data_IF_012827572880
#
_entry.id   IF_012827572880
#
_cell.length_a   1.000
_cell.length_b   1.000
_cell.length_c   1.000
_cell.angle_alpha   90.00
_cell.angle_beta   90.00
_cell.angle_gamma   90.00
#
_symmetry.space_group_name_H-M   'P 1'
#
loop_
_entity.id
_entity.type
_entity.pdbx_description
1 polymer ?
#
# COMPACT_ATOMS: atom_id res chain seq x y z
N UNK A 1 -14.74 18.82 4.33
CA UNK A 1 -13.98 17.26 4.46
C UNK A 1 -13.87 16.33 3.58
N UNK A 2 -12.83 16.19 3.14
CA UNK A 2 -12.12 15.12 2.23
C UNK A 2 -12.42 13.16 2.56
N UNK A 3 -12.52 12.99 3.76
CA UNK A 3 -12.44 11.83 4.60
C UNK A 3 -13.49 11.81 5.11
N UNK A 4 -14.31 11.23 5.05
CA UNK A 4 -15.75 10.99 5.63
C UNK A 4 -16.23 9.83 6.31
N UNK A 5 -15.63 8.54 6.12
CA UNK A 5 -15.17 7.68 7.09
C UNK A 5 -14.01 7.22 7.29
N UNK A 6 -13.64 6.30 8.51
CA UNK A 6 -12.76 5.58 8.77
C UNK A 6 -12.06 4.35 7.90
N UNK A 7 -13.04 3.59 7.15
CA UNK A 7 -12.80 2.90 6.12
C UNK A 7 -12.40 3.47 4.76
N UNK A 8 -11.80 5.03 4.54
CA UNK A 8 -11.58 5.31 3.38
C UNK A 8 -9.77 5.63 3.92
N UNK A 9 -9.50 4.02 3.48
CA UNK A 9 -8.18 3.43 3.68
C UNK A 9 -8.11 2.61 3.05
N UNK A 10 -7.14 1.79 2.74
CA UNK A 10 -6.21 0.80 2.39
C UNK A 10 -6.56 -0.50 3.09
N UNK A 11 -7.16 -1.52 2.64
CA UNK A 11 -7.48 -2.94 3.55
C UNK A 11 -6.32 -3.36 4.18
N UNK A 12 -4.96 -3.02 3.92
CA UNK A 12 -4.05 -3.88 4.41
C UNK A 12 -3.06 -3.12 5.82
N UNK A 13 -4.24 -1.81 5.63
CA UNK A 13 -3.89 -0.84 7.43
C UNK A 13 -4.65 -1.84 8.13
N UNK A 14 -5.96 -2.35 8.38
CA UNK A 14 -6.97 -3.00 9.25
C UNK A 14 -5.98 -4.45 8.99
N UNK A 15 -5.53 -4.97 7.89
CA UNK A 15 -4.82 -6.48 8.49
C UNK A 15 -3.62 -5.93 9.61
N UNK A 16 -2.92 -5.34 8.97
CA UNK A 16 -1.59 -4.89 9.95
C UNK A 16 -1.99 -4.53 11.30
N UNK A 17 -3.27 -3.64 11.40
CA UNK A 17 -3.38 -3.47 12.72
C UNK A 17 -4.01 -4.39 13.62
N UNK A 18 -5.15 -5.06 12.97
CA UNK A 18 -5.09 -6.54 13.41
C UNK A 18 -3.86 -7.51 14.55
N UNK A 19 -2.75 -7.79 13.32
CA UNK A 19 -1.41 -8.33 13.66
C UNK A 19 -1.02 -7.52 14.76
N UNK A 20 -0.87 -6.47 14.93
CA UNK A 20 -0.37 -5.65 15.61
C UNK A 20 -1.22 -5.43 17.15
N UNK A 21 -2.58 -5.65 16.92
CA UNK A 21 -3.61 -5.77 18.63
C UNK A 21 -2.99 -7.17 19.05
N UNK A 22 -2.89 -8.03 18.41
CA UNK A 22 -2.77 -9.85 19.07
C UNK A 22 -1.03 -9.84 19.30
N UNK A 23 -0.56 -9.39 18.57
CA UNK A 23 0.90 -9.80 18.40
C UNK A 23 1.66 -8.74 19.21
N UNK A 24 1.82 -7.43 19.41
CA UNK A 24 2.80 -5.76 19.73
C UNK A 24 1.66 -4.40 20.12
N UNK A 25 0.84 -5.09 21.05
CA UNK A 25 0.08 -3.98 21.51
C UNK A 25 0.51 -2.99 22.14
N UNK A 26 1.61 -3.16 22.94
CA UNK A 26 2.40 -2.33 23.23
C UNK A 26 3.62 -1.26 22.57
N UNK A 27 3.55 -1.42 20.89
CA UNK A 27 4.94 -0.76 20.31
C UNK A 27 4.70 0.38 20.18
N UNK A 28 5.77 1.02 20.19
CA UNK A 28 5.52 2.35 19.61
C UNK A 28 6.06 2.56 18.22
N UNK A 29 5.98 4.38 17.44
CA UNK A 29 6.49 4.48 15.99
C UNK A 29 6.24 5.44 15.99
N UNK A 30 7.05 6.24 14.75
CA UNK A 30 7.12 7.13 14.48
C UNK A 30 7.27 6.99 12.94
N UNK A 31 7.04 8.18 12.26
CA UNK A 31 6.29 8.26 10.71
C UNK A 31 6.52 9.94 10.49
N UNK A 32 7.52 9.55 9.47
CA UNK A 32 7.65 11.17 8.76
C UNK A 32 7.16 11.22 6.97
N UNK A 33 6.89 12.25 6.85
CA UNK A 33 6.16 12.63 5.51
C UNK A 33 7.26 13.12 4.77
N UNK A 34 6.86 12.75 3.56
CA UNK A 34 8.17 13.65 2.51
C UNK A 34 7.57 13.45 1.21
N UNK A 35 7.67 14.76 0.31
CA UNK A 35 7.24 15.39 -0.89
C UNK A 35 8.21 14.88 -1.60
N UNK A 36 8.54 14.14 -2.95
CA UNK A 36 9.31 14.00 -3.92
C UNK A 36 9.63 14.68 -5.06
N UNK A 37 8.62 15.51 -5.26
CA UNK A 37 8.28 16.57 -6.29
C UNK A 37 9.02 17.76 -5.88
N UNK A 38 10.47 18.07 -6.78
CA UNK A 38 10.92 19.39 -6.79
C UNK A 38 10.31 20.72 -7.35
N UNK A 39 10.11 21.30 -6.21
CA UNK A 39 9.55 22.88 -6.25
C UNK A 39 8.04 22.73 -5.76
N UNK A 40 7.35 21.62 -5.45
CA UNK A 40 5.87 21.56 -4.65
C UNK A 40 5.87 22.75 -4.03
N UNK A 41 5.07 23.81 -3.69
CA UNK A 41 4.95 24.41 -2.31
C UNK A 41 3.94 23.72 -1.75
N UNK A 42 3.75 22.87 -0.60
CA UNK A 42 2.89 23.04 0.23
C UNK A 42 2.34 23.63 1.69
N UNK A 43 3.59 24.24 2.13
CA UNK A 43 3.24 25.38 2.85
C UNK A 43 2.31 26.00 3.27
N UNK A 44 1.70 26.98 1.96
CA UNK A 44 0.44 27.70 1.86
C UNK A 44 -0.97 26.72 2.13
N UNK A 45 -0.45 25.75 2.28
CA UNK A 45 -2.05 24.81 2.29
C UNK A 45 -1.81 23.87 4.30
N UNK A 46 -1.13 24.52 4.79
CA UNK A 46 -1.01 24.16 6.37
C UNK A 46 -2.30 23.75 6.67
N UNK A 47 -2.89 25.06 6.74
CA UNK A 47 -4.03 24.77 7.45
C UNK A 47 -5.21 24.76 7.41
N UNK A 48 -5.51 24.57 6.08
CA UNK A 48 -6.67 23.42 5.32
C UNK A 48 -6.21 22.25 5.99
N UNK A 49 -4.86 21.33 5.28
CA UNK A 49 -3.94 20.19 5.90
C UNK A 49 -4.60 19.84 7.33
N UNK A 50 -4.40 21.13 8.25
CA UNK A 50 -4.67 20.73 10.10
C UNK A 50 -5.83 20.53 10.06
N UNK A 51 -7.16 21.35 8.83
CA UNK A 51 -8.66 21.68 9.54
C UNK A 51 -9.04 19.80 8.76
N UNK A 52 -8.76 19.94 8.24
CA UNK A 52 -8.83 18.54 7.40
C UNK A 52 -8.84 16.93 8.19
N UNK A 53 -7.25 16.93 8.80
CA UNK A 53 -6.99 16.15 10.05
C UNK A 53 -7.53 16.40 11.47
N UNK A 54 -8.25 17.25 11.94
CA UNK A 54 -8.76 17.34 12.90
C UNK A 54 -10.22 17.17 12.99
N UNK A 55 -10.95 17.02 11.36
CA UNK A 55 -11.82 16.65 10.89
C UNK A 55 -12.13 15.10 10.94
N UNK A 56 -10.79 14.22 10.16
CA UNK A 56 -10.61 13.05 10.35
C UNK A 56 -10.64 12.19 11.54
N UNK A 57 -10.04 13.12 13.03
CA UNK A 57 -10.12 12.65 14.12
C UNK A 57 -11.13 12.39 14.67
N UNK A 58 -12.17 13.18 14.83
CA UNK A 58 -13.55 13.58 14.74
C UNK A 58 -13.82 12.08 14.63
N UNK A 59 -13.99 11.68 13.77
CA UNK A 59 -14.31 10.48 12.61
C UNK A 59 -14.30 9.05 13.95
N UNK A 60 -15.77 8.15 13.65
CA UNK A 60 -15.64 6.93 14.39
C UNK A 60 -16.73 5.62 13.77
N UNK A 61 -15.81 4.49 13.41
CA UNK A 61 -16.61 3.41 12.76
C UNK A 61 -18.38 3.44 13.22
N UNK A 62 -19.26 3.32 11.78
CA UNK A 62 -20.26 3.49 11.85
C UNK A 62 -20.64 2.28 12.49
N UNK A 63 -22.03 1.51 12.49
CA UNK A 63 -22.46 0.21 12.92
C UNK A 63 -22.62 -0.78 11.47
N UNK A 64 -22.83 -0.07 10.69
CA UNK A 64 -22.87 -0.46 9.44
C UNK A 64 -20.98 -0.88 8.31
N UNK A 65 -20.41 -0.21 8.95
CA UNK A 65 -18.90 -0.55 8.73
C UNK A 65 -18.66 -1.79 9.57
N UNK A 66 -18.74 -1.68 10.67
CA UNK A 66 -18.26 -2.65 11.78
C UNK A 66 -18.19 -4.05 11.25
N UNK A 67 -20.11 -3.91 11.16
CA UNK A 67 -20.45 -5.18 10.36
C UNK A 67 -19.95 -5.58 9.10
N UNK A 68 -19.93 -4.71 7.96
CA UNK A 68 -18.90 -5.02 7.12
C UNK A 68 -17.77 -5.76 7.47
N UNK A 69 -16.86 -5.05 8.09
CA UNK A 69 -15.81 -5.88 8.21
C UNK A 69 -15.49 -7.34 9.07
N UNK A 70 -16.49 -7.45 9.89
CA UNK A 70 -16.71 -8.45 10.47
C UNK A 70 -17.40 -9.60 9.68
N UNK A 71 -17.88 -9.21 8.62
CA UNK A 71 -18.57 -10.26 7.66
C UNK A 71 -16.73 -10.85 6.24
N UNK A 72 -15.74 -10.04 6.73
CA UNK A 72 -14.65 -10.52 5.90
C UNK A 72 -14.05 -11.59 6.73
N UNK A 73 -13.56 -12.86 6.30
CA UNK A 73 -13.13 -14.24 6.96
C UNK A 73 -12.11 -14.20 7.82
N UNK A 74 -11.08 -13.19 7.20
CA UNK A 74 -9.33 -12.62 7.50
C UNK A 74 -9.82 -11.75 8.91
N UNK A 75 -11.16 -11.32 9.25
CA UNK A 75 -11.04 -9.93 10.21
C UNK A 75 -11.83 -10.84 11.36
N UNK A 76 -11.14 -10.76 12.46
CA UNK A 76 -11.24 -11.41 13.79
C UNK A 76 -12.30 -10.23 14.76
N UNK A 77 -13.63 -11.01 14.84
CA UNK A 77 -14.55 -10.28 15.72
C UNK A 77 -13.95 -9.09 17.08
N UNK A 78 -13.16 -9.72 17.78
CA UNK A 78 -12.23 -8.81 18.87
C UNK A 78 -11.81 -7.70 18.38
N UNK A 79 -10.90 -7.64 17.40
CA UNK A 79 -10.59 -6.77 16.44
C UNK A 79 -11.52 -5.34 16.20
N UNK A 80 -12.92 -6.34 15.40
CA UNK A 80 -13.90 -5.18 14.93
C UNK A 80 -14.53 -4.60 16.49
N UNK A 81 -14.34 -5.02 18.17
CA UNK A 81 -14.91 -4.80 18.95
C UNK A 81 -14.29 -3.87 19.36
N UNK A 82 -12.76 -3.89 19.11
CA UNK A 82 -12.01 -2.83 19.68
C UNK A 82 -12.06 -1.43 18.14
N UNK A 83 -11.99 -2.15 17.54
CA UNK A 83 -12.47 -0.76 16.30
C UNK A 83 -13.70 -0.56 16.52
N UNK A 84 -14.67 -0.87 17.30
CA UNK A 84 -16.22 -0.03 17.65
C UNK A 84 -15.62 1.28 18.93
N UNK A 85 -14.34 0.92 19.27
CA UNK A 85 -14.19 1.76 20.42
C UNK A 85 -13.55 3.03 20.18
N UNK A 86 -12.31 2.50 19.31
CA UNK A 86 -11.03 3.51 18.34
C UNK A 86 -11.57 4.45 17.76
N UNK A 87 -10.63 5.75 17.79
CA UNK A 87 -10.56 6.88 18.00
C UNK A 87 -8.92 7.41 17.37
N UNK A 88 -9.06 8.01 16.54
CA UNK A 88 -7.70 9.36 15.89
C UNK A 88 -7.70 10.23 16.95
N UNK A 89 -6.87 10.52 17.26
CA UNK A 89 -6.28 11.34 17.94
C UNK A 89 -5.46 12.78 17.48
N UNK A 90 -5.34 13.63 17.48
CA UNK A 90 -4.63 14.66 17.11
C UNK A 90 -3.69 15.18 17.98
N UNK A 91 -3.15 14.70 19.25
CA UNK A 91 -2.19 14.51 19.83
C UNK A 91 -0.87 13.78 19.35
N UNK A 92 -1.07 12.89 18.53
CA UNK A 92 -0.03 11.98 17.45
C UNK A 92 0.36 12.31 16.41
N UNK A 93 -0.25 13.23 15.95
CA UNK A 93 -0.17 13.74 14.72
C UNK A 93 0.27 15.39 14.44
N UNK A 94 1.39 15.89 14.07
CA UNK A 94 1.79 17.52 13.48
C UNK A 94 2.39 18.02 12.82
N UNK A 95 1.58 18.84 12.12
CA UNK A 95 1.70 19.23 10.17
C UNK A 95 2.13 20.55 10.67
N UNK A 96 3.45 20.80 10.07
CA UNK A 96 4.39 22.40 10.06
C UNK A 96 4.34 22.90 8.62
N UNK A 97 4.48 24.55 8.67
CA UNK A 97 5.53 24.84 8.00
C UNK A 97 6.75 24.69 7.77
N UNK A 98 7.35 24.69 6.44
CA UNK A 98 8.97 25.19 6.98
C UNK A 98 9.25 26.16 5.90
N UNK A 99 10.53 26.28 6.06
CA UNK A 99 10.78 28.30 5.43
C UNK A 99 11.08 27.81 4.18
N UNK A 100 10.95 27.03 3.89
CA UNK A 100 11.56 26.32 2.16
C UNK A 100 10.27 25.91 1.29
N UNK A 101 9.01 26.50 1.96
CA UNK A 101 7.71 26.79 1.31
C UNK A 101 7.21 25.23 1.40
N UNK A 102 7.89 24.07 1.64
CA UNK A 102 7.52 22.20 2.10
C UNK A 102 6.77 22.48 3.69
N UNK A 103 6.31 21.31 3.87
CA UNK A 103 5.40 20.65 5.23
C UNK A 103 6.49 19.73 5.59
N UNK A 104 6.56 19.78 6.58
CA UNK A 104 6.66 18.53 7.68
C UNK A 104 5.41 17.89 8.49
N UNK A 105 5.18 17.29 8.61
CA UNK A 105 4.18 15.87 8.64
C UNK A 105 4.48 14.78 9.50
N UNK A 106 4.78 15.11 11.03
CA UNK A 106 5.69 13.69 11.88
C UNK A 106 3.95 13.07 12.75
N UNK A 107 4.35 11.69 12.51
CA UNK A 107 2.99 10.79 13.49
C UNK A 107 3.81 9.91 14.73
N UNK A 108 3.74 10.47 15.53
CA UNK A 108 4.66 9.32 16.88
C UNK A 108 3.09 8.84 18.01
N UNK A 109 3.70 7.99 18.53
CA UNK A 109 2.53 7.25 19.50
C UNK A 109 2.52 5.80 18.92
N UNK A 110 1.76 5.28 19.80
CA UNK A 110 1.20 3.72 20.11
C UNK A 110 0.72 3.16 18.21
N UNK A 111 1.52 2.33 18.20
CA UNK A 111 1.59 1.89 16.61
C UNK A 111 -0.07 1.55 16.42
N UNK A 112 -1.21 0.82 17.41
CA UNK A 112 -2.55 1.01 17.45
C UNK A 112 -3.17 2.30 16.99
N UNK A 113 -2.69 2.88 17.33
CA UNK A 113 -3.64 4.41 17.33
C UNK A 113 -2.74 5.18 16.48
N UNK A 114 -1.81 4.84 15.89
CA UNK A 114 -1.38 5.75 14.48
C UNK A 114 -1.24 5.23 12.91
N UNK A 115 -1.33 4.27 13.48
CA UNK A 115 -1.28 3.25 11.85
C UNK A 115 -2.22 3.77 10.68
N UNK A 116 -3.87 4.10 10.91
CA UNK A 116 -4.55 4.37 10.38
C UNK A 116 -4.28 6.05 9.97
N UNK A 117 -3.53 6.76 10.41
CA UNK A 117 -3.08 8.08 9.81
C UNK A 117 -2.64 7.87 7.87
N UNK A 118 -1.84 7.11 7.95
CA UNK A 118 -0.66 7.36 6.68
C UNK A 118 -1.50 7.67 5.28
N UNK A 119 -2.67 6.85 5.29
CA UNK A 119 -3.69 6.56 3.77
C UNK A 119 -4.27 8.18 3.81
N UNK A 120 -5.58 8.37 4.58
CA UNK A 120 -5.95 9.12 4.74
C UNK A 120 -5.22 10.67 5.10
N UNK A 121 -4.25 11.02 5.22
CA UNK A 121 -3.43 12.00 5.56
C UNK A 121 -2.57 11.80 4.11
N UNK A 122 -2.47 11.56 3.59
CA UNK A 122 -1.77 11.62 2.13
C UNK A 122 -2.58 12.25 1.26
N UNK A 123 -3.99 10.83 1.20
CA UNK A 123 -5.36 11.42 0.38
C UNK A 123 -5.73 12.61 0.80
N UNK A 124 -5.27 13.92 2.06
CA UNK A 124 -5.77 14.74 2.34
C UNK A 124 -4.77 15.65 1.75
N UNK A 125 -3.85 15.83 1.41
CA UNK A 125 -2.56 16.52 0.97
C UNK A 125 -2.83 16.29 -0.29
N UNK A 126 -2.53 15.72 -0.94
CA UNK A 126 -3.26 15.24 -2.06
C UNK A 126 -4.38 15.98 -2.99
N UNK A 127 -5.41 15.64 -2.14
CA UNK A 127 -6.46 16.32 -2.61
C UNK A 127 -6.74 18.24 -2.26
N UNK A 128 -6.30 18.53 -0.99
CA UNK A 128 -5.80 19.89 -0.45
C UNK A 128 -5.32 20.41 -1.68
N UNK A 129 -3.75 20.03 -2.29
CA UNK A 129 -3.12 20.43 -3.10
C UNK A 129 -3.32 20.89 -4.42
N UNK A 130 -4.51 19.74 -4.95
CA UNK A 130 -5.11 19.63 -6.04
C UNK A 130 -5.92 20.58 -6.13
N UNK A 131 -7.78 20.53 -5.53
CA UNK A 131 -8.46 21.79 -4.95
C UNK A 131 -7.89 23.03 -5.42
N UNK A 132 -6.70 23.45 -4.71
CA UNK A 132 -5.93 24.90 -4.67
C UNK A 132 -5.26 25.18 -5.90
N UNK A 133 -4.69 24.21 -6.76
CA UNK A 133 -3.65 24.46 -7.90
C UNK A 133 -4.20 24.29 -9.03
N UNK A 134 -5.59 23.64 -8.85
CA UNK A 134 -6.30 23.35 -10.18
C UNK A 134 -7.74 23.52 -9.76
N UNK A 135 -8.36 24.91 -9.65
CA UNK A 135 -9.75 25.15 -9.32
C UNK A 135 -10.70 24.37 -10.30
N UNK A 136 -10.72 24.03 -11.22
CA UNK A 136 -11.64 23.88 -12.39
C UNK A 136 -10.87 22.91 -12.70
N UNK A 137 -10.74 21.48 -12.03
CA UNK A 137 -10.39 20.45 -13.43
C UNK A 137 -10.44 19.97 -14.28
N UNK A 138 -9.79 19.17 -15.13
CA UNK A 138 -10.53 18.74 -16.06
C UNK A 138 -10.57 16.91 -16.52
N UNK A 139 -11.82 17.05 -15.87
CA UNK A 139 -12.71 15.73 -15.87
C UNK A 139 -12.89 15.26 -17.11
N UNK A 140 -12.57 16.11 -18.48
CA UNK A 140 -13.25 15.60 -19.53
C UNK A 140 -11.93 14.74 -19.71
N UNK A 141 -10.76 15.23 -19.82
CA UNK A 141 -9.56 14.84 -20.04
C UNK A 141 -9.22 13.30 -19.01
N UNK A 142 -9.71 13.42 -17.64
CA UNK A 142 -9.38 12.08 -17.05
C UNK A 142 -10.89 11.48 -17.63
N UNK A 143 -11.80 11.47 -17.96
CA UNK A 143 -12.56 10.42 -18.81
C UNK A 143 -11.88 9.90 -20.17
N UNK A 144 -11.73 10.96 -20.71
CA UNK A 144 -10.87 10.52 -22.14
C UNK A 144 -9.96 9.57 -21.84
N UNK A 145 -8.53 9.50 -21.17
CA UNK A 145 -7.30 8.90 -20.41
C UNK A 145 -7.88 7.18 -20.19
N UNK A 146 -9.06 7.49 -19.44
CA UNK A 146 -9.80 6.18 -18.62
C UNK A 146 -10.23 5.23 -19.46
N UNK A 147 -11.25 5.69 -20.28
CA UNK A 147 -11.65 5.53 -21.64
C UNK A 147 -10.84 4.86 -23.07
N UNK A 148 -9.58 5.33 -22.94
CA UNK A 148 -8.02 4.88 -23.72
C UNK A 148 -7.56 3.59 -23.28
N UNK A 149 -7.00 4.07 -21.85
CA UNK A 149 -7.22 2.52 -21.00
C UNK A 149 -7.98 1.28 -21.23
N UNK A 150 -9.40 1.54 -21.08
CA UNK A 150 -9.80 0.72 -21.16
C UNK A 150 -10.07 0.05 -22.38
N UNK A 151 -10.21 0.75 -23.22
CA UNK A 151 -10.19 0.44 -24.57
C UNK A 151 -8.90 -0.68 -24.67
N UNK A 152 -7.57 -0.59 -24.32
CA UNK A 152 -6.52 -0.74 -24.45
C UNK A 152 -6.68 -2.65 -23.39
N UNK A 153 -7.46 -2.69 -22.66
CA UNK A 153 -7.63 -3.56 -22.20
C UNK A 153 -8.05 -4.92 -22.82
N UNK A 154 -9.24 -3.79 -23.64
CA UNK A 154 -10.49 -4.75 -24.46
C UNK A 154 -9.37 -5.08 -25.52
N UNK A 155 -8.90 -4.49 -26.46
CA UNK A 155 -8.14 -5.10 -27.69
C UNK A 155 -7.40 -5.88 -27.98
N UNK A 156 -7.31 -6.44 -26.73
CA UNK A 156 -5.88 -7.18 -26.37
C UNK A 156 -6.43 -8.51 -26.27
N UNK A 157 -8.06 -8.60 -26.04
CA UNK A 157 -8.86 -9.91 -26.13
C UNK A 157 -7.95 -10.22 -24.78
N UNK A 158 -7.86 -9.75 -23.87
CA UNK A 158 -7.12 -10.54 -22.63
C UNK A 158 -8.21 -10.59 -21.18
N UNK A 159 -9.33 -11.43 -21.75
CA UNK A 159 -10.37 -11.82 -20.82
C UNK A 159 -10.23 -12.05 -19.06
N UNK A 160 -9.14 -13.05 -18.93
CA UNK A 160 -8.38 -13.76 -17.83
C UNK A 160 -7.49 -12.59 -17.09
N UNK A 161 -6.97 -11.15 -17.49
CA UNK A 161 -6.23 -10.01 -17.26
C UNK A 161 -6.85 -9.86 -16.21
N UNK A 162 -6.73 -9.64 -14.91
CA UNK A 162 -7.16 -8.92 -13.55
C UNK A 162 -6.81 -7.80 -13.18
N UNK A 163 -7.33 -6.79 -13.56
CA UNK A 163 -6.37 -5.40 -12.84
C UNK A 163 -6.89 -4.95 -11.34
N UNK A 164 -6.26 -4.24 -10.32
CA UNK A 164 -6.50 -4.13 -9.22
C UNK A 164 -6.68 -2.43 -9.05
N UNK A 165 -7.34 -1.69 -7.89
CA UNK A 165 -7.18 -0.35 -7.86
C UNK A 165 -6.43 -0.31 -6.74
N UNK A 166 -5.55 0.41 -6.78
CA UNK A 166 -4.35 0.32 -5.91
C UNK A 166 -3.96 2.14 -5.40
N UNK A 167 -5.14 3.32 -5.99
CA UNK A 167 -5.02 4.12 -5.83
C UNK A 167 -5.53 5.20 -4.78
N UNK A 168 -5.82 4.74 -3.33
CA UNK A 168 -5.94 5.51 -2.63
C UNK A 168 -5.39 7.04 -1.97
N UNK A 169 -4.05 6.65 -1.94
CA UNK A 169 -3.15 7.98 -1.17
C UNK A 169 -2.54 8.66 -1.76
N UNK A 170 -2.91 8.62 -2.99
CA UNK A 170 -2.67 9.56 -4.05
C UNK A 170 -3.43 9.89 -5.41
N UNK A 171 -5.12 9.39 -4.53
CA UNK A 171 -6.05 9.86 -5.72
C UNK A 171 -6.13 11.67 -5.92
N UNK A 172 -6.32 11.84 -6.79
CA UNK A 172 -6.56 13.26 -7.42
C UNK A 172 -7.89 13.79 -6.26
N UNK A 173 -9.06 13.17 -6.10
CA UNK A 173 -10.02 13.31 -5.16
C UNK A 173 -10.83 12.15 -4.88
N UNK A 174 -11.43 11.68 -3.73
CA UNK A 174 -12.43 11.12 -3.57
C UNK A 174 -13.41 10.91 -4.22
N UNK A 175 -14.32 11.85 -4.98
CA UNK A 175 -15.15 11.94 -6.30
C UNK A 175 -14.69 11.58 -6.98
N UNK A 176 -13.92 12.03 -7.97
CA UNK A 176 -12.90 11.46 -8.84
C UNK A 176 -12.87 9.85 -8.56
N UNK A 177 -12.13 9.43 -8.03
CA UNK A 177 -12.34 7.95 -7.20
C UNK A 177 -12.80 6.96 -7.76
N UNK A 178 -14.29 7.60 -6.81
CA UNK A 178 -15.68 6.90 -6.73
C UNK A 178 -16.26 7.10 -8.24
N UNK A 179 -15.89 7.90 -9.39
CA UNK A 179 -16.57 7.97 -10.24
C UNK A 179 -15.83 6.96 -10.96
N UNK A 180 -14.27 7.05 -10.98
CA UNK A 180 -13.50 5.90 -11.65
C UNK A 180 -14.16 4.64 -11.56
N UNK A 181 -14.22 4.13 -10.37
CA UNK A 181 -14.74 2.41 -9.68
C UNK A 181 -15.87 2.19 -10.65
N UNK A 182 -17.18 3.41 -10.67
CA UNK A 182 -18.36 3.04 -11.05
C UNK A 182 -17.82 2.80 -12.38
N UNK A 183 -17.35 3.53 -13.33
CA UNK A 183 -16.87 3.10 -14.74
C UNK A 183 -16.08 1.76 -15.02
N UNK A 184 -15.16 1.48 -14.29
CA UNK A 184 -14.22 0.41 -14.08
C UNK A 184 -15.03 -0.90 -14.03
N UNK A 185 -15.96 -0.86 -13.15
CA UNK A 185 -17.09 -2.16 -12.77
C UNK A 185 -17.98 -2.25 -14.04
N UNK A 186 -18.43 -0.43 -14.45
CA UNK A 186 -19.56 -1.17 -15.87
C UNK A 186 -18.84 -1.62 -16.82
N UNK A 187 -17.63 -1.39 -17.19
CA UNK A 187 -16.89 -1.73 -18.26
C UNK A 187 -16.28 -2.87 -18.41
N UNK A 188 -15.23 -3.14 -16.99
CA UNK A 188 -14.30 -4.01 -17.20
C UNK A 188 -15.31 -5.62 -16.42
N UNK A 189 -16.35 -5.38 -15.83
CA UNK A 189 -17.20 -6.01 -14.83
C UNK A 189 -16.04 -6.34 -13.48
N UNK A 190 -17.24 -7.59 -12.60
CA UNK A 190 -16.57 -7.36 -11.89
C UNK A 190 -16.43 -9.39 -11.38
N UNK A 191 -16.09 -10.04 -10.45
CA UNK A 191 -16.20 -11.56 -10.11
C UNK A 191 -15.24 -12.03 -10.93
N UNK A 192 -15.53 -13.35 -11.50
CA UNK A 192 -15.22 -14.19 -11.43
C UNK A 192 -14.10 -14.08 -13.21
N UNK A 193 -15.58 -13.62 -13.98
CA UNK A 193 -15.71 -13.68 -15.54
C UNK A 193 -15.18 -12.00 -15.45
N UNK A 194 -15.21 -10.93 -14.89
CA UNK A 194 -14.53 -9.55 -15.05
C UNK A 194 -13.37 -9.05 -14.77
N UNK A 195 -12.69 -7.88 -15.55
CA UNK A 195 -11.36 -8.33 -15.51
C UNK A 195 -10.97 -7.17 -13.95
N UNK A 196 -11.73 -6.27 -13.10
CA UNK A 196 -11.56 -5.61 -12.34
C UNK A 196 -11.94 -6.31 -11.15
N UNK A 197 -10.34 -6.59 -10.32
CA UNK A 197 -10.63 -7.90 -9.28
C UNK A 197 -10.67 -7.41 -8.05
N UNK A 198 -10.89 -5.96 -8.02
CA UNK A 198 -11.56 -5.17 -6.98
C UNK A 198 -10.58 -3.85 -6.24
N UNK A 199 -10.45 -2.82 -5.38
CA UNK A 199 -10.44 -2.06 -4.40
C UNK A 199 -8.99 -2.52 -3.16
N UNK A 200 -7.94 -1.53 -3.42
CA UNK A 200 -7.52 -1.65 -1.91
C UNK A 200 -8.49 -0.78 -0.65
N UNK A 201 -8.87 0.24 -1.60
CA UNK A 201 -9.91 1.20 -0.50
C UNK A 201 -11.34 0.52 0.16
N UNK A 202 -11.00 0.15 1.67
CA UNK A 202 -12.24 -0.55 1.95
C UNK A 202 -13.61 0.17 1.91
N UNK A 203 -13.77 1.41 2.06
CA UNK A 203 -14.82 1.90 1.72
C UNK A 203 -15.43 1.88 0.41
N UNK A 204 -14.79 1.61 -0.67
CA UNK A 204 -15.03 1.70 -1.84
C UNK A 204 -15.91 0.14 -1.85
N UNK A 205 -14.64 -0.69 -1.33
CA UNK A 205 -15.11 -2.44 -1.35
C UNK A 205 -16.48 -2.25 -0.87
N UNK A 206 -17.04 -1.86 0.23
CA UNK A 206 -18.38 -1.80 0.63
C UNK A 206 -18.83 -1.23 0.12
N UNK A 207 -18.92 0.05 -0.19
CA UNK A 207 -20.20 0.46 -1.20
C UNK A 207 -20.32 0.10 -2.57
N UNK A 208 -19.29 -0.08 -3.13
CA UNK A 208 -19.57 -1.00 -4.57
C UNK A 208 -19.72 -2.12 -4.63
N UNK A 209 -19.81 -3.00 -3.69
CA UNK A 209 -19.59 -4.15 -3.85
C UNK A 209 -18.51 -4.77 -4.29
N UNK A 210 -17.68 -4.22 -3.94
CA UNK A 210 -15.75 -5.12 -4.43
C UNK A 210 -15.37 -5.76 -3.96
N UNK A 211 -14.27 -6.49 -4.17
CA UNK A 211 -13.60 -7.21 -3.69
C UNK A 211 -12.72 -6.20 -2.90
N UNK A 212 -12.38 -6.27 -1.42
CA UNK A 212 -11.17 -5.64 -0.87
C UNK A 212 -10.05 -5.79 -0.83
N UNK A 213 -9.23 -5.80 -1.48
CA UNK A 213 -7.62 -6.27 -1.09
C UNK A 213 -7.13 -5.87 -1.01
N UNK A 214 -5.78 -6.25 -0.19
CA UNK A 214 -4.74 -5.64 0.59
C UNK A 214 -4.19 -6.96 1.29
N UNK A 215 -3.31 -7.22 1.67
CA UNK A 215 -2.27 -8.04 2.43
C UNK A 215 -1.35 -7.34 3.69
N UNK A 216 -0.09 -7.41 3.50
CA UNK A 216 0.55 -6.65 4.60
C UNK A 216 1.46 -5.58 3.42
N UNK A 217 2.18 -4.52 4.59
CA UNK A 217 2.22 -3.33 3.94
C UNK A 217 4.13 -3.12 4.26
N UNK A 218 5.33 -2.81 3.64
CA UNK A 218 6.62 -2.53 4.34
C UNK A 218 6.48 -1.43 5.40
N UNK A 219 5.44 -1.50 6.07
CA UNK A 219 5.67 -0.75 7.77
C UNK A 219 5.57 -1.86 8.27
N UNK A 220 4.77 -2.84 8.45
CA UNK A 220 4.80 -4.30 8.98
C UNK A 220 6.19 -4.93 9.00
N UNK A 221 6.63 -5.47 7.88
CA UNK A 221 7.86 -5.99 7.86
C UNK A 221 9.43 -4.96 8.46
N UNK A 222 8.96 -3.21 7.98
CA UNK A 222 10.23 -2.64 8.69
C UNK A 222 9.97 -3.18 10.42
N UNK A 223 8.88 -2.84 11.03
CA UNK A 223 8.55 -2.81 12.25
C UNK A 223 9.27 -3.89 13.33
N UNK A 224 9.37 -4.96 12.22
CA UNK A 224 9.59 -6.16 12.44
C UNK A 224 11.47 -6.76 12.58
N UNK A 225 11.81 -5.70 12.06
CA UNK A 225 13.42 -5.36 12.75
C UNK A 225 13.69 -4.85 14.12
N UNK A 226 12.81 -3.96 14.38
CA UNK A 226 12.45 -3.65 16.68
C UNK A 226 12.09 -4.88 16.89
N UNK A 227 10.69 -5.62 16.50
CA UNK A 227 9.97 -6.38 17.14
C UNK A 227 10.65 -7.63 17.19
N UNK A 228 11.47 -8.09 16.18
CA UNK A 228 12.15 -9.51 16.27
C UNK A 228 12.95 -9.83 16.91
N UNK A 229 13.20 -10.92 17.58
CA UNK A 229 14.43 -11.49 18.72
C UNK A 229 16.08 -10.92 17.26
N UNK A 230 16.27 -10.92 16.34
CA UNK A 230 16.86 -10.69 15.92
C UNK A 230 17.12 -9.69 14.77
N UNK A 231 18.09 -8.81 14.02
CA UNK A 231 17.94 -7.75 12.98
C UNK A 231 18.22 -8.89 11.81
N UNK A 232 18.73 -9.19 11.66
CA UNK A 232 19.06 -11.16 10.47
C UNK A 232 17.87 -11.54 10.15
N UNK A 233 17.15 -12.09 11.33
CA UNK A 233 15.95 -12.93 11.20
C UNK A 233 14.84 -12.41 10.94
N UNK A 234 14.38 -10.71 11.20
CA UNK A 234 13.27 -9.92 11.32
C UNK A 234 12.31 -10.14 9.75
N UNK A 235 12.60 -10.66 8.81
CA UNK A 235 12.06 -10.84 7.76
C UNK A 235 11.05 -12.17 7.43
N UNK A 236 11.59 -13.07 8.08
CA UNK A 236 11.36 -14.20 8.67
C UNK A 236 10.21 -14.39 9.63
N UNK A 237 10.74 -13.50 10.96
CA UNK A 237 9.72 -13.55 11.86
C UNK A 237 8.91 -12.75 11.89
N UNK A 238 8.52 -11.75 10.85
CA UNK A 238 7.66 -10.93 9.93
C UNK A 238 6.94 -12.05 9.11
N UNK A 239 6.92 -13.13 8.67
CA UNK A 239 6.22 -14.10 7.62
C UNK A 239 5.85 -15.11 8.52
N UNK A 240 6.68 -15.52 9.57
CA UNK A 240 6.17 -17.02 10.63
C UNK A 240 4.76 -16.25 11.40
N UNK A 241 5.20 -14.26 11.92
CA UNK A 241 3.77 -13.96 12.55
C UNK A 241 2.78 -13.71 12.02
N UNK A 242 2.50 -13.14 10.91
CA UNK A 242 1.61 -13.10 9.88
C UNK A 242 1.34 -14.38 9.74
N UNK A 243 2.05 -15.46 9.05
CA UNK A 243 1.07 -16.51 8.92
C UNK A 243 0.46 -17.00 10.14
N UNK A 244 0.95 -16.82 11.74
CA UNK A 244 0.18 -17.47 13.22
C UNK A 244 -1.20 -16.45 13.11
N UNK A 245 -0.95 -15.43 12.24
CA UNK A 245 -2.32 -14.35 12.31
C UNK A 245 -3.47 -14.64 11.55
N UNK A 246 -2.84 -14.82 10.35
CA UNK A 246 -4.01 -15.55 9.23
C UNK A 246 -4.22 -17.03 8.72
N UNK A 247 -3.37 -17.31 9.39
CA UNK A 247 -3.30 -19.24 9.28
C UNK A 247 -4.01 -19.56 7.74
N UNK A 248 -3.61 -19.29 6.44
CA UNK A 248 -3.43 -19.28 5.70
C UNK A 248 -4.03 -18.11 4.46
N UNK A 249 -4.95 -17.39 5.43
CA UNK A 249 -5.30 -16.10 4.34
C UNK A 249 -4.30 -15.07 4.09
N UNK A 250 -4.65 -14.27 3.25
CA UNK A 250 -3.96 -13.12 3.03
C UNK A 250 -2.17 -13.74 2.79
N UNK A 251 -1.68 -14.50 2.14
CA UNK A 251 -1.32 -15.06 1.57
C UNK A 251 -0.06 -14.30 0.66
N UNK A 252 -0.15 -13.46 0.72
CA UNK A 252 0.81 -12.35 -0.33
C UNK A 252 2.27 -11.90 -0.13
N UNK A 253 3.39 -13.04 -0.01
CA UNK A 253 4.47 -11.74 0.72
C UNK A 253 5.19 -10.74 0.30
N UNK A 254 5.02 -9.60 0.86
CA UNK A 254 6.04 -8.87 -0.02
C UNK A 254 8.05 -9.12 -0.01
N UNK A 255 8.36 -8.67 -1.09
CA UNK A 255 9.46 -8.93 -1.39
C UNK A 255 10.82 -7.82 -1.82
N UNK A 256 10.38 -6.78 -1.29
CA UNK A 256 11.18 -5.68 -1.27
C UNK A 256 11.62 -4.60 -0.13
N UNK A 257 11.14 -5.39 1.18
CA UNK A 257 12.18 -4.94 2.61
C UNK A 257 13.48 -4.56 2.41
N UNK A 258 14.08 -5.58 2.03
CA UNK A 258 15.70 -5.44 2.01
C UNK A 258 16.26 -5.84 0.62
N UNK A 259 15.24 -5.94 -0.34
CA UNK A 259 15.22 -6.08 -1.72
C UNK A 259 15.70 -7.97 -2.34
N UNK A 260 15.41 -8.30 -3.46
CA UNK A 260 14.97 -9.85 -4.03
C UNK A 260 15.64 -10.57 -3.31
N UNK A 261 17.39 -10.21 -3.43
CA UNK A 261 18.50 -11.28 -3.00
C UNK A 261 18.09 -11.77 -1.51
N UNK A 262 17.92 -10.82 -0.17
CA UNK A 262 18.07 -11.40 1.31
C UNK A 262 16.75 -11.90 1.03
N UNK A 263 15.27 -11.39 0.56
CA UNK A 263 14.05 -11.98 -0.07
C UNK A 263 14.10 -13.61 -0.08
N UNK A 264 14.77 -13.80 -1.44
CA UNK A 264 14.90 -15.20 -2.00
C UNK A 264 15.64 -16.25 -1.15
N UNK A 265 16.64 -15.45 -0.51
CA UNK A 265 17.27 -16.21 1.07
C UNK A 265 16.34 -16.77 1.65
N UNK A 266 15.76 -15.71 1.97
CA UNK A 266 14.57 -16.00 3.29
C UNK A 266 13.26 -16.38 2.96
N UNK A 267 12.78 -16.92 1.72
CA UNK A 267 11.57 -16.84 1.93
C UNK A 267 11.87 -18.33 0.91
N UNK A 268 12.21 -19.61 1.96
CA UNK A 268 13.13 -20.59 1.59
C UNK A 268 11.28 -21.89 1.33
N UNK A 269 11.95 -22.83 1.11
CA UNK A 269 10.55 -24.05 0.97
C UNK A 269 9.22 -23.89 1.51
N UNK A 270 9.65 -23.66 3.10
CA UNK A 270 8.56 -23.05 4.01
C UNK A 270 7.65 -22.71 3.42
N UNK A 271 7.97 -20.93 3.29
CA UNK A 271 7.41 -19.66 3.00
C UNK A 271 6.66 -20.40 1.54
N UNK A 272 7.81 -21.02 0.65
CA UNK A 272 7.72 -20.97 -0.79
C UNK A 272 5.91 -22.18 -0.70
N UNK A 273 5.81 -23.13 -0.14
CA UNK A 273 4.48 -23.31 0.41
C UNK A 273 3.26 -22.89 0.91
N UNK A 274 3.56 -22.22 2.01
CA UNK A 274 2.93 -21.54 3.14
C UNK A 274 2.01 -20.08 2.22
N UNK A 275 2.55 -19.41 1.81
CA UNK A 275 2.36 -18.03 1.13
C UNK A 275 1.70 -18.63 -0.19
N UNK A 276 0.65 -18.28 -0.71
CA UNK A 276 -0.33 -17.87 -1.98
C UNK A 276 0.73 -17.24 -3.58
N UNK A 277 1.55 -16.59 -2.67
CA UNK A 277 2.45 -15.71 -3.99
C UNK A 277 3.28 -14.71 -2.90
N UNK A 278 3.83 -13.73 -3.91
CA UNK A 278 4.53 -12.63 -3.76
C UNK A 278 4.19 -11.63 -4.64
N UNK A 279 4.61 -10.71 -3.59
CA UNK A 279 4.29 -8.99 -4.85
C UNK A 279 5.41 -8.24 -4.71
N UNK A 280 5.82 -7.64 -6.44
CA UNK A 280 6.89 -7.04 -6.69
C UNK A 280 6.44 -5.48 -6.46
N UNK A 281 7.06 -4.49 -5.51
CA UNK A 281 7.24 -3.39 -5.21
C UNK A 281 8.29 -2.38 -5.49
N UNK A 282 9.36 -2.67 -5.85
CA UNK A 282 10.75 -2.19 -6.57
C UNK A 282 11.58 -2.64 -7.47
N UNK A 283 12.28 -2.06 -8.07
CA UNK A 283 13.21 -2.94 -9.09
C UNK A 283 12.32 -3.25 -10.54
N UNK A 284 13.20 -3.86 -11.37
CA UNK A 284 12.45 -4.19 -12.43
C UNK A 284 11.65 -5.07 -12.78
N UNK A 285 10.42 -5.24 -12.98
CA UNK A 285 9.49 -6.61 -12.90
C UNK A 285 9.57 -7.82 -13.85
N UNK A 286 10.11 -7.64 -15.11
CA UNK A 286 10.38 -8.71 -15.54
C UNK A 286 11.75 -9.55 -14.78
N UNK A 287 12.07 -8.87 -14.46
CA UNK A 287 13.73 -10.06 -14.32
C UNK A 287 13.11 -10.07 -12.96
N UNK A 288 12.45 -9.44 -11.95
CA UNK A 288 11.74 -9.92 -11.03
C UNK A 288 10.97 -11.21 -10.64
N UNK A 289 10.02 -11.31 -11.81
CA UNK A 289 8.61 -12.54 -11.98
C UNK A 289 10.01 -13.21 -12.91
N UNK A 290 10.76 -13.54 -13.67
CA UNK A 290 11.66 -13.99 -14.11
C UNK A 290 12.49 -15.27 -12.62
N UNK A 291 12.92 -14.58 -11.70
CA UNK A 291 13.44 -14.73 -11.06
C UNK A 291 12.71 -15.40 -9.77
N UNK A 292 11.34 -15.25 -8.99
CA UNK A 292 10.54 -15.52 -8.71
C UNK A 292 10.07 -17.14 -8.98
N UNK A 293 9.42 -17.12 -10.30
CA UNK A 293 9.22 -18.52 -11.33
C UNK A 293 10.57 -19.38 -10.95
N UNK A 294 11.89 -19.48 -11.64
CA UNK A 294 12.87 -20.21 -10.95
C UNK A 294 13.09 -20.61 -9.43
N UNK A 295 12.96 -19.59 -8.48
CA UNK A 295 12.70 -19.49 -7.09
C UNK A 295 11.88 -20.55 -6.37
N UNK A 296 10.64 -20.56 -7.07
CA UNK A 296 9.56 -21.59 -6.83
C UNK A 296 10.06 -23.12 -7.42
N UNK A 297 10.20 -23.01 -8.92
CA UNK A 297 10.84 -24.60 -9.29
C UNK A 297 11.81 -24.96 -8.44
N UNK A 298 13.01 -24.15 -7.97
CA UNK A 298 14.40 -24.63 -7.04
C UNK A 298 13.62 -25.26 -5.67
N UNK A 299 12.73 -24.57 -4.65
CA UNK A 299 11.80 -24.96 -3.79
C UNK A 299 10.77 -26.05 -4.16
N UNK A 300 10.87 -26.76 -5.37
CA UNK A 300 10.05 -27.76 -5.11
C UNK A 300 8.52 -27.39 -5.20
N UNK A 301 8.34 -26.37 -5.81
CA UNK A 301 7.31 -25.46 -5.79
C UNK A 301 6.72 -25.29 -7.49
N UNK A 302 5.19 -25.74 -7.68
CA UNK A 302 4.80 -25.48 -9.09
C UNK A 302 4.28 -24.08 -9.11
N UNK A 303 4.95 -23.11 -9.70
CA UNK A 303 4.69 -21.80 -9.81
C UNK A 303 3.38 -21.27 -10.19
N UNK A 304 2.86 -22.69 -11.36
CA UNK A 304 1.43 -22.43 -11.92
C UNK A 304 0.33 -22.08 -10.48
N UNK A 305 0.46 -22.73 -9.25
CA UNK A 305 0.20 -22.55 -8.24
C UNK A 305 0.01 -21.18 -7.35
N UNK A 306 0.94 -20.29 -7.65
CA UNK A 306 1.30 -19.36 -7.03
C UNK A 306 1.18 -17.97 -7.77
N UNK A 307 0.65 -17.02 -6.86
CA UNK A 307 0.21 -15.84 -7.72
C UNK A 307 1.64 -14.50 -7.26
N UNK A 308 1.87 -13.99 -8.70
CA UNK A 308 2.44 -12.73 -8.63
C UNK A 308 1.69 -11.48 -8.93
N UNK A 309 1.91 -10.62 -7.62
CA UNK A 309 1.34 -9.46 -7.94
C UNK A 309 2.48 -7.87 -8.23
N UNK A 310 2.29 -7.90 -9.33
CA UNK A 310 2.88 -6.62 -9.76
C UNK A 310 1.99 -5.29 -9.21
N UNK A 311 2.51 -3.89 -8.36
CA UNK A 311 1.83 -3.11 -8.00
C UNK A 311 2.86 -1.91 -7.52
N UNK A 312 4.02 -2.02 -8.20
CA UNK A 312 5.04 -0.79 -8.57
C UNK A 312 4.94 0.00 -10.01
N UNK A 313 4.61 1.55 -10.06
CA UNK A 313 4.53 2.09 -11.33
C UNK A 313 3.74 1.55 -12.50
N UNK A 314 2.83 0.71 -12.27
CA UNK A 314 1.99 0.23 -13.11
C UNK A 314 1.38 1.04 -14.51
N UNK A 315 1.03 1.41 -15.56
CA UNK A 315 0.17 1.42 -16.82
C UNK A 315 -0.21 0.24 -17.22
N UNK A 316 -1.62 0.86 -17.84
CA UNK A 316 -2.16 -0.97 -18.80
C UNK A 316 -1.49 -1.00 -19.36
N UNK A 317 -0.64 -0.04 -20.64
CA UNK A 317 0.58 -1.01 -21.33
C UNK A 317 1.90 -1.78 -21.15
N UNK A 318 2.16 -1.22 -19.66
CA UNK A 318 3.20 -2.26 -18.89
C UNK A 318 2.70 -3.56 -18.11
N UNK A 319 1.57 -3.42 -17.43
CA UNK A 319 0.39 -4.79 -17.34
C UNK A 319 0.35 -5.56 -18.46
N UNK A 320 -0.29 -5.24 -19.70
CA UNK A 320 -0.70 -5.77 -20.37
C UNK A 320 1.13 -6.63 -21.15
N UNK A 321 2.19 -5.60 -21.19
CA UNK A 321 3.37 -6.73 -21.12
C UNK A 321 3.92 -7.22 -20.52
N UNK A 322 3.54 -7.07 -19.02
CA UNK A 322 4.23 -8.42 -17.85
C UNK A 322 3.28 -9.70 -17.89
N UNK A 323 1.48 -9.10 -18.41
CA UNK A 323 0.66 -10.20 -18.98
C UNK A 323 1.12 -11.26 -19.90
N UNK A 324 1.27 -10.47 -20.77
CA UNK A 324 2.02 -11.35 -21.81
C UNK A 324 3.06 -12.38 -21.95
N UNK A 325 4.11 -12.02 -20.93
CA UNK A 325 5.50 -12.15 -20.50
C UNK A 325 5.29 -13.39 -19.44
N UNK A 326 4.49 -13.46 -18.61
CA UNK A 326 4.13 -14.53 -17.71
C UNK A 326 2.96 -15.35 -17.74
N UNK A 327 1.75 -15.01 -18.34
CA UNK A 327 0.80 -15.97 -18.48
C UNK A 327 0.98 -17.07 -18.79
N UNK A 328 0.14 -18.15 -18.29
CA UNK A 328 0.04 -19.48 -18.14
C UNK A 328 1.77 -20.34 -17.61
N UNK A 329 2.43 -19.42 -17.41
CA UNK A 329 3.56 -19.73 -16.42
C UNK A 329 3.68 -19.47 -14.30
N UNK A 330 2.65 -18.92 -14.05
CA UNK A 330 1.78 -18.55 -12.82
C UNK A 330 0.49 -17.86 -12.96
N UNK A 331 0.28 -17.57 -11.20
CA UNK A 331 -0.99 -17.35 -11.44
C UNK A 331 -0.41 -15.49 -11.26
N UNK A 332 -1.37 -14.41 -11.89
CA UNK A 332 -1.31 -12.96 -12.37
C UNK A 332 -2.26 -12.13 -11.37
N UNK A 333 -1.76 -11.09 -10.78
CA UNK A 333 -2.16 -10.20 -10.29
C UNK A 333 -1.73 -8.80 -10.23
N UNK A 334 -2.29 -7.93 -10.82
CA UNK A 334 -2.08 -6.49 -11.32
C UNK A 334 -2.83 -5.33 -10.42
N UNK A 335 -1.82 -4.79 -9.51
CA UNK A 335 -2.46 -3.12 -8.69
C UNK A 335 -2.30 -1.73 -9.36
N UNK A 336 -2.67 -1.29 -10.00
CA UNK A 336 -2.49 -0.09 -10.74
C UNK A 336 -3.43 1.00 -9.68
N UNK A 337 -2.11 2.37 -8.92
CA UNK A 337 -2.46 3.45 -8.13
C UNK A 337 -2.27 4.63 -8.85
N UNK A 338 -1.84 5.42 -8.68
CA UNK A 338 -1.72 6.71 -9.38
C UNK A 338 -2.23 6.95 -10.82
N UNK A 339 -1.65 6.03 -11.58
CA UNK A 339 -1.94 5.98 -13.56
C UNK A 339 -3.64 5.87 -13.30
N UNK A 340 -4.29 5.26 -12.40
CA UNK A 340 -6.14 4.96 -12.72
C UNK A 340 -6.60 6.45 -11.63
N UNK A 341 -5.83 6.74 -10.84
CA UNK A 341 -7.07 7.65 -9.95
C UNK A 341 -6.63 8.91 -9.79
N UNK A 342 -5.22 9.01 -10.60
CA UNK A 342 -4.70 10.66 -10.69
C UNK A 342 -4.50 10.49 -11.66
N UNK A 343 -5.05 10.33 -13.21
CA UNK A 343 -4.15 10.84 -14.66
C UNK A 343 -5.52 11.38 -14.90
N UNK A 344 -5.20 12.80 -14.64
CA UNK A 344 -6.09 13.73 -15.47
C UNK A 344 -5.54 15.00 -16.25
N UNK A 345 -4.20 15.08 -16.37
CA UNK A 345 -3.58 15.49 -17.71
C UNK A 345 -2.30 16.06 -16.46
N UNK A 346 -2.51 16.15 -15.13
CA UNK A 346 -1.98 17.01 -14.38
C UNK A 346 -0.53 15.93 -13.29
N UNK A 347 0.21 16.44 -13.09
CA UNK A 347 1.61 15.76 -13.03
C UNK A 347 1.30 15.50 -11.65
N UNK A 348 1.13 14.04 -10.96
CA UNK A 348 0.76 13.76 -9.46
C UNK A 348 1.50 14.05 -8.53
N UNK A 349 1.53 14.15 -7.45
CA UNK A 349 2.11 14.38 -6.20
C UNK A 349 3.07 12.63 -5.68
N UNK A 350 3.96 12.55 -5.50
CA UNK A 350 4.74 11.50 -4.70
C UNK A 350 5.15 12.03 -3.67
N UNK A 351 3.89 11.72 -3.43
CA UNK A 351 3.82 11.89 -1.24
C UNK A 351 3.94 10.60 -0.88
N UNK A 352 4.85 10.57 0.17
CA UNK A 352 4.77 8.94 0.91
C UNK A 352 5.08 9.79 2.64
N UNK A 353 4.08 8.46 3.38
CA UNK A 353 4.42 8.73 5.09
C UNK A 353 4.97 7.37 4.97
N UNK A 354 6.00 7.08 5.91
CA UNK A 354 7.09 6.05 6.29
C UNK A 354 7.38 6.02 7.77
N UNK A 355 7.23 4.59 8.37
CA UNK A 355 7.82 4.63 9.87
C UNK A 355 9.48 4.80 9.57
N UNK A 356 10.08 5.67 10.34
CA UNK A 356 11.22 5.39 11.08
C UNK A 356 12.00 5.15 12.09
N UNK A 357 11.34 4.83 13.28
CA UNK A 357 11.34 4.24 14.21
C UNK A 357 10.35 3.57 14.79
N UNK A 358 10.25 2.64 15.28
CA UNK A 358 9.63 1.23 16.18
C UNK A 358 10.66 1.05 17.46
N UNK A 359 10.20 1.26 18.72
CA UNK A 359 10.32 0.86 19.83
C UNK A 359 11.65 1.90 20.35
N UNK A 360 11.93 2.90 19.95
CA UNK A 360 12.58 3.97 19.95
C UNK A 360 14.28 3.19 18.90
N UNK A 361 14.38 2.47 18.19
CA UNK A 361 15.04 2.00 17.32
C UNK A 361 14.59 2.58 15.91
N UNK A 362 15.71 2.68 14.81
CA UNK A 362 15.60 3.29 13.79
C UNK A 362 14.80 1.73 12.75
N UNK A 363 14.45 2.05 11.64
CA UNK A 363 13.82 1.14 10.97
C UNK A 363 13.34 1.64 9.81
N UNK A 364 14.04 0.58 8.69
CA UNK A 364 14.23 1.19 7.05
C UNK A 364 13.83 0.08 6.13
N UNK A 365 13.65 0.80 5.04
CA UNK A 365 13.01 0.06 3.82
C UNK A 365 14.54 -0.42 2.97
N UNK A 366 15.46 -0.81 2.36
CA UNK A 366 16.15 -1.29 1.62
C UNK A 366 15.96 -1.43 0.08
N UNK A 367 15.12 -0.56 -0.71
CA UNK A 367 14.33 -0.87 -1.64
C UNK A 367 15.18 -1.17 -2.88
N UNK A 368 14.96 -1.84 -3.85
CA UNK A 368 15.73 -2.50 -5.47
C UNK A 368 15.37 -0.98 -5.79
N UNK A 369 15.36 0.16 -5.65
CA UNK A 369 15.14 1.73 -6.39
C UNK A 369 15.85 2.85 -4.85
N UNK A 370 17.18 3.09 -5.08
CA UNK A 370 17.63 3.63 -4.13
C UNK A 370 16.46 4.97 -3.50
N UNK A 371 16.27 5.57 -4.77
CA UNK A 371 15.20 7.14 -4.31
C UNK A 371 14.45 6.63 -3.52
N UNK A 372 13.76 5.19 -3.19
CA UNK A 372 12.74 4.91 -2.18
C UNK A 372 13.62 4.46 -0.76
N UNK A 373 14.44 4.78 -0.55
CA UNK A 373 15.00 4.65 1.10
C UNK A 373 14.56 5.83 1.38
N UNK A 374 14.47 5.48 2.96
CA UNK A 374 13.78 6.57 3.84
C UNK A 374 14.42 5.97 5.06
N UNK A 375 15.59 6.47 5.66
CA UNK A 375 15.65 6.48 6.93
C UNK A 375 16.41 7.83 7.48
N UNK A 376 16.47 8.36 8.71
CA UNK A 376 16.79 9.30 8.77
C UNK A 376 18.73 8.96 9.89
N UNK A 377 18.80 7.50 9.90
CA UNK A 377 20.16 7.46 10.52
C UNK A 377 20.95 6.21 9.63
N UNK A 378 21.54 7.43 8.66
CA UNK A 378 22.71 6.55 8.06
C UNK A 378 23.83 5.48 8.00
N UNK A 379 23.92 5.76 9.84
CA UNK A 379 24.78 4.50 10.56
C UNK A 379 23.70 2.88 10.18
N UNK A 380 22.92 3.43 10.62
CA UNK A 380 22.10 2.41 10.93
C UNK A 380 21.36 1.43 9.34
N UNK A 381 20.59 2.74 8.51
CA UNK A 381 21.09 1.82 6.82
C UNK A 381 22.73 1.19 6.43
N UNK A 382 23.65 1.10 6.79
CA UNK A 382 24.98 1.22 6.67
C UNK A 382 25.02 -0.59 7.57
N UNK A 383 24.71 -0.40 8.71
CA UNK A 383 24.71 -1.26 9.99
C UNK A 383 23.73 -2.53 8.74
N UNK A 384 22.32 -2.12 8.73
CA UNK A 384 21.43 -2.69 7.76
C UNK A 384 21.74 -3.63 6.08
N UNK A 385 22.85 -2.74 5.94
CA UNK A 385 23.08 -3.56 4.47
C UNK A 385 24.11 -4.41 4.92
N UNK A 386 25.13 -4.01 5.96
CA UNK A 386 25.93 -5.17 6.71
C UNK A 386 25.31 -6.44 6.89
N UNK A 387 24.21 -6.38 7.60
CA UNK A 387 23.57 -7.62 8.02
C UNK A 387 22.66 -8.38 6.85
N UNK A 388 22.33 -7.85 6.21
CA UNK A 388 22.02 -8.62 5.10
C UNK A 388 22.68 -9.19 3.81
N UNK A 389 24.13 -8.61 3.85
CA UNK A 389 24.86 -8.97 2.96
C UNK A 389 24.65 -7.94 1.38
N UNK A 390 23.88 -6.89 1.82
CA UNK A 390 23.74 -5.70 0.46
C UNK A 390 24.78 -4.99 0.05
N UNK A 391 25.27 -5.10 -1.33
CA UNK A 391 26.55 -3.92 -1.54
C UNK A 391 25.94 -2.40 -1.52
N UNK A 392 27.01 -1.74 -0.88
CA UNK A 392 27.17 -0.34 -1.35
C UNK A 392 26.33 0.38 -2.22
N UNK A 393 25.66 1.28 -2.58
CA UNK A 393 25.66 1.90 -3.56
C UNK A 393 27.09 2.58 -3.86
N UNK A 394 27.27 2.27 -5.71
CA UNK A 394 28.52 2.73 -5.78
C UNK A 394 27.90 4.56 -5.97
#
# INVERSE_FOLDING_TARGET
MIITSLLDTDLYKFTMMQAVLHQFPSAQVSYKFKCRNPGVALAPYVQEIRDEIRSLCSLQFQDAELAWLRSLRFIKSDFVDFLGLFRLNEKYIQVNALANGEIDISIQGPWLHTILFEIPVLAIVNEVYFRNTHKVPDFLEGRRRLDQKIEALHAERLSDLKIADYGTRRRFSKAWHEELLRVLISKLGTGSTGQLAGTSNALFAMKLGLTPLGTMAHEYLQACQALGPRLRDSQVFGFETWAREYRGDLGIALSDVYGIEPFLRDFDMYFCKLFDGARHDSGDPFTWGERMIAHYRNNRVDPLTKTLIFSDGLTVEKTIALYQQFRGRCQLAFGIGTNLTNDLGYEPLQIVIKMTRCNDQPVAKLSDTPSKNMCEDEKYLAYLRQVFDIAQPA
#
